data_IF_242615777214
#
_entry.id   IF_242615777214
#
_cell.length_a   1.000
_cell.length_b   1.000
_cell.length_c   1.000
_cell.angle_alpha   90.00
_cell.angle_beta   90.00
_cell.angle_gamma   90.00
#
_symmetry.space_group_name_H-M   'P 1'
#
loop_
_entity.id
_entity.type
_entity.pdbx_description
1 polymer ?
#
# COMPACT_ATOMS: atom_id res chain seq x y z
N UNK A 1 -17.62 -22.01 52.10
CA UNK A 1 -16.79 -22.57 50.58
C UNK A 1 -17.42 -22.20 49.37
N UNK A 2 -16.09 -21.73 48.67
CA UNK A 2 -16.25 -21.48 47.02
C UNK A 2 -15.97 -19.46 46.82
N UNK A 3 -14.69 -19.41 47.27
CA UNK A 3 -13.94 -18.52 46.45
C UNK A 3 -12.25 -18.71 46.17
N UNK A 4 -11.87 -20.29 45.89
CA UNK A 4 -10.94 -20.77 45.33
C UNK A 4 -10.56 -20.82 44.01
N UNK A 5 -11.62 -20.06 42.99
CA UNK A 5 -11.55 -20.92 41.47
C UNK A 5 -11.44 -18.68 40.66
N UNK A 6 -11.29 -17.84 41.90
CA UNK A 6 -11.37 -16.46 41.00
C UNK A 6 -10.15 -15.69 40.26
N UNK A 7 -8.97 -16.48 40.77
CA UNK A 7 -7.13 -15.87 40.34
C UNK A 7 -6.68 -16.18 39.06
N UNK A 8 -7.19 -17.36 38.19
CA UNK A 8 -6.75 -18.18 36.95
C UNK A 8 -6.81 -17.86 35.80
N UNK A 9 -8.18 -17.37 35.69
CA UNK A 9 -9.02 -17.09 34.74
C UNK A 9 -9.04 -15.29 34.17
N UNK A 10 -8.48 -14.71 34.91
CA UNK A 10 -7.97 -13.06 34.18
C UNK A 10 -6.87 -13.20 33.29
N UNK A 11 -5.96 -13.90 33.82
CA UNK A 11 -4.49 -13.79 32.59
C UNK A 11 -5.34 -14.19 31.69
N UNK A 12 -5.54 -15.21 31.40
CA UNK A 12 -5.71 -16.18 30.15
C UNK A 12 -6.82 -15.11 28.97
N UNK A 13 -7.62 -14.87 29.73
CA UNK A 13 -8.64 -13.60 28.81
C UNK A 13 -8.02 -12.82 28.46
N UNK A 14 -6.72 -11.93 29.31
CA UNK A 14 -6.31 -10.59 28.28
C UNK A 14 -5.32 -11.16 27.42
N UNK A 15 -4.35 -12.31 27.74
CA UNK A 15 -3.41 -13.09 26.55
C UNK A 15 -4.60 -13.22 25.67
N UNK A 16 -5.67 -13.83 25.11
CA UNK A 16 -6.34 -14.35 24.71
C UNK A 16 -6.53 -12.75 23.57
N UNK A 17 -7.09 -11.79 24.48
CA UNK A 17 -7.53 -10.60 23.42
C UNK A 17 -6.29 -10.14 23.25
N UNK A 18 -5.48 -9.91 23.66
CA UNK A 18 -4.45 -9.39 23.37
C UNK A 18 -3.64 -9.92 22.17
N UNK A 19 -3.50 -11.40 22.03
CA UNK A 19 -3.32 -12.23 20.87
C UNK A 19 -4.48 -12.21 19.86
N UNK A 20 -5.46 -11.70 19.98
CA UNK A 20 -6.22 -11.43 18.71
C UNK A 20 -6.47 -9.99 18.31
N UNK A 21 -5.99 -9.21 19.29
CA UNK A 21 -5.15 -7.76 18.87
C UNK A 21 -4.36 -7.78 17.91
N UNK A 22 -3.24 -8.68 18.08
CA UNK A 22 -1.88 -8.79 17.35
C UNK A 22 -2.41 -9.38 16.00
N UNK A 23 -2.98 -10.74 16.10
CA UNK A 23 -3.38 -11.18 14.83
C UNK A 23 -3.97 -9.98 13.94
N UNK A 24 -4.95 -9.38 13.83
CA UNK A 24 -5.78 -8.53 13.37
C UNK A 24 -4.83 -7.24 12.94
N UNK A 25 -3.93 -6.79 13.70
CA UNK A 25 -2.84 -6.04 13.24
C UNK A 25 -1.61 -6.49 12.55
N UNK A 26 -1.19 -7.57 12.86
CA UNK A 26 -0.76 -8.12 11.45
C UNK A 26 -1.58 -8.51 10.55
N UNK A 27 -2.62 -8.84 10.49
CA UNK A 27 -3.25 -9.32 8.94
C UNK A 27 -3.37 -7.46 8.66
N UNK A 28 -3.90 -6.87 8.65
CA UNK A 28 -3.90 -5.34 8.13
C UNK A 28 -2.54 -4.88 7.89
N UNK A 29 -1.31 -4.93 9.12
CA UNK A 29 -0.34 -4.88 8.38
C UNK A 29 0.49 -5.70 7.00
N UNK A 30 0.21 -6.70 6.86
CA UNK A 30 0.39 -7.12 5.94
C UNK A 30 -0.20 -7.02 4.70
N UNK A 31 -1.69 -6.70 4.77
CA UNK A 31 -2.62 -6.52 3.93
C UNK A 31 -1.88 -5.04 2.93
N UNK A 32 -1.76 -3.70 4.41
CA UNK A 32 -0.92 -2.50 3.79
C UNK A 32 0.48 -2.72 3.14
N UNK A 33 1.06 -3.84 3.57
CA UNK A 33 2.45 -3.87 3.06
C UNK A 33 2.30 -4.16 2.11
N UNK A 34 1.78 -5.14 1.53
CA UNK A 34 1.03 -6.05 0.20
C UNK A 34 0.37 -4.83 -1.06
N UNK A 35 -0.48 -4.15 -0.38
CA UNK A 35 -1.11 -3.32 -1.59
C UNK A 35 0.10 -2.34 -1.50
N UNK A 36 1.00 -1.55 -0.91
CA UNK A 36 2.27 -1.21 -0.71
C UNK A 36 2.98 -1.55 -1.91
N UNK A 37 3.78 -2.57 -1.87
CA UNK A 37 4.38 -3.20 -2.80
C UNK A 37 4.01 -3.48 -4.25
N UNK A 38 2.51 -3.57 -4.17
CA UNK A 38 2.22 -3.65 -5.49
C UNK A 38 1.81 -2.50 -6.07
N UNK A 39 1.93 -1.21 -4.90
CA UNK A 39 1.36 0.04 -5.91
C UNK A 39 2.67 -0.12 -6.02
N UNK A 40 4.12 0.49 -5.19
CA UNK A 40 5.39 0.59 -5.92
C UNK A 40 5.87 -0.46 -6.63
N UNK A 41 5.34 -1.49 -6.92
CA UNK A 41 5.60 -2.14 -8.56
C UNK A 41 4.90 -1.75 -9.15
N UNK A 42 3.88 -1.10 -9.21
CA UNK A 42 2.76 -0.15 -10.14
C UNK A 42 3.12 1.19 -10.75
N UNK A 43 3.81 1.69 -10.07
CA UNK A 43 4.29 3.17 -9.43
C UNK A 43 5.14 3.21 -11.06
N UNK A 44 5.91 2.30 -11.19
CA UNK A 44 6.66 2.56 -12.37
C UNK A 44 5.57 1.64 -13.61
N UNK A 45 4.44 1.48 -13.71
CA UNK A 45 4.04 1.20 -14.29
C UNK A 45 2.29 1.86 -15.07
N UNK A 46 1.93 2.71 -14.15
CA UNK A 46 1.14 3.88 -14.17
C UNK A 46 2.12 5.11 -14.66
N UNK A 47 2.08 4.82 -16.54
CA UNK A 47 2.84 5.64 -17.25
C UNK A 47 2.61 6.93 -16.73
N UNK A 48 3.83 7.88 -16.40
CA UNK A 48 3.65 9.34 -16.08
C UNK A 48 2.98 9.93 -17.70
N UNK A 49 1.98 10.75 -17.16
CA UNK A 49 2.13 11.74 -18.68
C UNK A 49 2.73 12.73 -19.76
N UNK A 50 4.39 12.36 -18.82
CA UNK A 50 5.40 12.08 -19.50
C UNK A 50 5.95 11.28 -20.27
N UNK A 51 6.01 9.79 -19.37
CA UNK A 51 5.99 8.57 -20.04
C UNK A 51 4.99 7.92 -21.42
N UNK A 52 3.67 8.85 -21.17
CA UNK A 52 2.55 8.36 -22.49
C UNK A 52 3.54 9.31 -23.62
N UNK A 53 3.63 10.43 -23.36
CA UNK A 53 4.06 11.66 -24.30
C UNK A 53 5.52 11.50 -25.10
N UNK A 54 6.30 10.83 -24.17
CA UNK A 54 8.00 9.93 -24.87
C UNK A 54 7.64 8.98 -25.59
N UNK A 55 5.91 7.69 -25.90
CA UNK A 55 5.76 6.66 -26.46
C UNK A 55 5.46 7.11 -27.64
N UNK A 56 4.72 8.93 -27.60
CA UNK A 56 3.84 8.82 -28.64
C UNK A 56 5.07 9.93 -29.52
N UNK A 57 5.85 10.45 -29.12
CA UNK A 57 7.26 10.63 -29.31
C UNK A 57 8.03 10.03 -30.46
N UNK A 58 8.48 8.92 -29.61
CA UNK A 58 8.64 7.76 -30.03
C UNK A 58 8.04 7.24 -31.10
N UNK A 59 7.29 6.63 -31.33
CA UNK A 59 6.27 6.52 -32.21
C UNK A 59 6.04 7.88 -33.54
N UNK A 60 6.60 8.60 -33.42
CA UNK A 60 6.56 10.16 -34.18
C UNK A 60 5.17 10.52 -34.60
N UNK A 61 4.54 9.80 -33.42
CA UNK A 61 2.37 10.91 -33.49
C UNK A 61 2.71 12.34 -32.80
N UNK A 62 3.63 12.72 -32.49
CA UNK A 62 3.66 13.99 -31.92
C UNK A 62 5.24 14.67 -32.51
N UNK A 63 5.25 15.82 -32.70
CA UNK A 63 6.84 16.76 -32.61
C UNK A 63 7.27 16.75 -31.59
N UNK A 64 8.31 17.30 -31.74
CA UNK A 64 9.73 17.64 -30.34
C UNK A 64 9.17 18.77 -29.54
N UNK A 65 8.04 19.83 -30.49
CA UNK A 65 7.65 20.89 -30.20
C UNK A 65 6.34 20.83 -29.29
N UNK A 66 5.89 19.90 -29.38
CA UNK A 66 4.37 19.53 -28.59
C UNK A 66 4.65 18.96 -27.20
N UNK A 67 5.78 17.40 -27.28
CA UNK A 67 6.27 17.08 -26.25
C UNK A 67 6.91 18.13 -25.61
N UNK A 68 7.67 19.21 -25.85
CA UNK A 68 8.21 20.28 -24.69
C UNK A 68 7.37 21.02 -24.18
N UNK A 69 6.34 21.37 -24.78
CA UNK A 69 5.09 22.08 -23.85
C UNK A 69 4.23 21.35 -23.35
N UNK A 70 4.38 20.01 -23.31
CA UNK A 70 3.38 18.98 -22.39
C UNK A 70 4.44 18.73 -21.28
N UNK A 71 6.04 18.88 -21.45
CA UNK A 71 6.91 18.49 -20.50
C UNK A 71 6.98 19.57 -19.59
N UNK A 72 6.73 20.90 -20.10
CA UNK A 72 6.83 22.30 -18.95
C UNK A 72 5.32 22.40 -18.61
N UNK A 73 3.95 21.75 -19.62
CA UNK A 73 2.97 21.73 -18.18
C UNK A 73 2.46 20.63 -17.33
N UNK A 74 3.49 19.70 -16.98
CA UNK A 74 3.32 18.66 -16.13
C UNK A 74 4.36 18.82 -14.71
N UNK A 75 5.49 19.62 -15.36
CA UNK A 75 6.69 20.11 -14.31
C UNK A 75 6.19 21.45 -13.36
#
# INVERSE_FOLDING_TARGET
>A
MWNWLGNGFPFWMVFGGLWMLLFWGLVIWLIVWGIKKITESGKSGGKSPLDIAKERYARGEISQAEFEQIKKDIS
#
